data_IF_905543826146
#
_entry.id   IF_905543826146
#
_cell.length_a   1.000
_cell.length_b   1.000
_cell.length_c   1.000
_cell.angle_alpha   90.00
_cell.angle_beta   90.00
_cell.angle_gamma   90.00
#
_symmetry.space_group_name_H-M   'P 1'
#
loop_
_entity.id
_entity.type
_entity.pdbx_description
1 polymer ?
#
# COMPACT_ATOMS: atom_id res chain seq x y z
N UNK A 1 25.83 1.52 14.56
CA UNK A 1 24.90 0.58 14.35
C UNK A 1 23.68 0.97 13.66
N UNK A 2 23.45 0.12 12.47
CA UNK A 2 22.00 1.05 12.03
C UNK A 2 20.56 0.09 12.53
N UNK A 3 20.17 0.74 12.03
CA UNK A 3 18.27 -0.16 12.68
C UNK A 3 17.98 -1.00 12.72
N UNK A 4 18.65 -1.50 11.82
CA UNK A 4 18.33 -3.47 10.66
C UNK A 4 19.33 -4.23 12.56
N UNK A 5 20.72 -3.61 12.53
CA UNK A 5 21.41 -4.22 13.25
C UNK A 5 21.21 -4.18 14.83
N UNK A 6 20.55 -3.18 15.38
CA UNK A 6 19.98 -2.58 16.37
C UNK A 6 18.37 -3.49 16.89
N UNK A 7 17.78 -3.74 15.87
CA UNK A 7 16.64 -4.51 15.98
C UNK A 7 16.74 -6.20 16.04
N UNK A 8 18.03 -6.61 15.27
CA UNK A 8 18.25 -7.97 15.23
C UNK A 8 19.03 -8.31 16.58
N UNK A 9 19.60 -7.25 17.42
CA UNK A 9 20.11 -7.45 18.83
C UNK A 9 18.96 -7.56 19.31
N UNK A 10 17.71 -6.58 19.23
CA UNK A 10 16.31 -6.99 19.87
C UNK A 10 15.88 -8.17 19.77
N UNK A 11 15.85 -9.00 18.82
CA UNK A 11 15.20 -10.40 18.50
C UNK A 11 16.68 -11.16 19.16
N UNK A 12 17.43 -11.16 19.35
CA UNK A 12 18.03 -12.18 19.85
C UNK A 12 17.84 -12.45 21.59
N UNK A 13 17.36 -11.22 22.03
CA UNK A 13 16.70 -11.19 23.78
C UNK A 13 15.45 -11.64 23.56
N UNK A 14 14.50 -12.11 22.26
CA UNK A 14 12.78 -12.39 22.26
C UNK A 14 13.09 -14.00 21.50
N UNK A 15 13.48 -14.94 22.18
CA UNK A 15 14.10 -16.61 21.96
C UNK A 15 12.46 -17.20 21.43
N UNK A 16 12.43 -18.13 20.40
CA UNK A 16 11.40 -18.42 20.36
C UNK A 16 10.39 -19.03 21.31
N UNK A 17 9.29 -18.89 21.18
CA UNK A 17 7.90 -19.25 22.13
C UNK A 17 7.78 -17.89 23.43
N UNK A 18 8.76 -17.04 22.93
CA UNK A 18 8.69 -15.55 23.69
C UNK A 18 7.17 -14.70 23.35
N UNK A 19 6.78 -14.03 24.12
CA UNK A 19 5.33 -13.75 24.12
C UNK A 19 5.33 -12.22 22.77
N UNK A 20 6.85 -11.60 23.24
CA UNK A 20 6.81 -10.46 22.35
C UNK A 20 7.69 -10.61 21.39
N UNK A 21 7.68 -11.89 21.23
CA UNK A 21 8.53 -12.40 19.93
C UNK A 21 8.28 -11.48 18.52
N UNK A 22 6.57 -11.83 17.74
CA UNK A 22 6.15 -11.19 16.89
C UNK A 22 5.99 -10.13 16.93
N UNK A 23 6.24 -9.01 18.04
CA UNK A 23 7.07 -7.62 17.77
C UNK A 23 7.78 -7.31 17.35
N UNK A 24 8.94 -8.13 18.03
CA UNK A 24 10.65 -7.91 17.39
C UNK A 24 10.73 -7.85 15.97
N UNK A 25 10.21 -9.10 15.37
CA UNK A 25 10.40 -9.74 14.49
C UNK A 25 9.57 -8.42 13.51
N UNK A 26 8.19 -7.98 13.46
CA UNK A 26 7.67 -7.22 12.60
C UNK A 26 8.43 -5.66 12.76
N UNK A 27 9.09 -5.55 14.04
CA UNK A 27 10.24 -4.13 13.68
C UNK A 27 10.63 -4.46 13.25
N UNK A 28 11.75 -5.42 13.05
CA UNK A 28 13.33 -5.95 12.65
C UNK A 28 12.79 -5.81 11.08
N UNK A 29 11.30 -6.68 10.29
CA UNK A 29 10.72 -6.49 9.18
C UNK A 29 10.97 -4.85 8.44
N UNK A 30 10.18 -4.05 9.44
CA UNK A 30 9.74 -2.80 9.27
C UNK A 30 11.22 -1.85 8.47
N UNK A 31 12.50 -1.99 9.45
CA UNK A 31 13.11 -1.62 9.59
C UNK A 31 14.19 -2.25 8.06
N UNK A 32 14.21 -3.57 7.81
CA UNK A 32 14.85 -3.97 6.62
C UNK A 32 14.03 -3.72 5.27
N UNK A 33 12.85 -3.26 4.93
CA UNK A 33 12.14 -2.37 4.06
C UNK A 33 12.21 -0.94 3.83
N UNK A 34 12.58 -0.36 5.09
CA UNK A 34 13.08 1.17 5.23
C UNK A 34 14.34 0.86 4.77
N UNK A 35 15.02 0.22 4.74
CA UNK A 35 16.50 -0.03 4.20
C UNK A 35 16.21 -0.50 2.95
N UNK A 36 15.50 -1.38 2.53
CA UNK A 36 15.32 -1.47 0.94
C UNK A 36 15.22 -0.31 0.31
N UNK A 37 14.02 0.41 0.85
CA UNK A 37 13.39 1.59 -0.27
C UNK A 37 14.68 2.68 -0.18
N UNK A 38 15.78 2.49 0.55
CA UNK A 38 16.76 3.79 0.76
C UNK A 38 17.79 3.00 0.08
N UNK A 39 18.34 1.77 0.12
CA UNK A 39 19.55 1.16 -0.67
C UNK A 39 19.35 0.14 -1.85
N UNK A 40 18.10 -0.25 -2.24
CA UNK A 40 17.77 -1.11 -3.03
C UNK A 40 18.18 -2.37 -3.18
N UNK A 41 18.70 -2.77 -1.69
CA UNK A 41 19.02 -4.64 -1.62
C UNK A 41 18.01 -5.82 -0.88
N UNK A 42 17.40 -6.43 -2.63
CA UNK A 42 16.76 -6.87 -2.77
C UNK A 42 16.58 -8.15 -1.64
N UNK A 43 17.86 -8.13 -0.98
CA UNK A 43 18.23 -9.22 0.10
C UNK A 43 17.12 -8.77 1.54
N UNK A 44 17.38 -7.48 1.63
CA UNK A 44 16.72 -6.91 2.67
C UNK A 44 15.45 -7.28 2.32
N UNK A 45 14.53 -7.02 1.34
CA UNK A 45 12.84 -6.68 1.04
C UNK A 45 12.94 -8.59 1.18
N UNK A 46 13.87 -9.66 0.81
CA UNK A 46 13.20 -11.20 0.91
C UNK A 46 13.33 -11.48 1.88
N UNK A 47 14.30 -10.90 3.01
CA UNK A 47 14.44 -11.03 4.75
C UNK A 47 13.03 -10.44 4.91
N UNK A 48 12.68 -8.74 4.70
CA UNK A 48 11.46 -8.23 5.44
C UNK A 48 9.94 -8.98 5.18
N UNK A 49 10.28 -10.00 3.57
CA UNK A 49 8.76 -10.60 3.70
C UNK A 49 8.99 -12.22 4.81
N UNK A 50 9.74 -12.38 4.70
CA UNK A 50 10.22 -13.77 5.66
C UNK A 50 9.73 -13.86 6.88
N UNK A 51 10.45 -12.33 7.67
CA UNK A 51 10.69 -12.46 8.89
C UNK A 51 8.77 -11.22 9.35
N UNK A 52 8.34 -11.26 8.73
CA UNK A 52 6.86 -10.76 8.52
C UNK A 52 5.88 -11.66 8.56
N UNK A 53 6.26 -12.49 8.11
CA UNK A 53 5.36 -13.90 7.54
C UNK A 53 5.51 -14.67 9.18
N UNK A 54 6.62 -15.17 10.15
CA UNK A 54 7.24 -15.54 11.12
C UNK A 54 6.52 -14.53 11.91
N UNK A 55 5.98 -13.45 11.81
CA UNK A 55 5.60 -12.35 13.09
C UNK A 55 3.97 -12.57 12.98
N UNK A 56 3.73 -12.78 11.64
CA UNK A 56 2.32 -12.93 11.60
C UNK A 56 1.52 -14.34 11.93
N UNK A 57 2.66 -15.36 11.95
CA UNK A 57 2.12 -16.97 12.41
C UNK A 57 2.15 -16.82 13.46
N UNK A 58 2.91 -15.81 14.61
CA UNK A 58 3.67 -15.99 15.66
C UNK A 58 2.12 -15.00 16.94
N UNK A 59 1.68 -14.10 15.91
CA UNK A 59 0.65 -13.20 16.58
C UNK A 59 -0.84 -13.71 17.22
N UNK A 60 -1.02 -14.01 18.54
CA UNK A 60 -2.30 -14.27 18.82
C UNK A 60 -3.33 -14.02 18.34
N UNK A 61 -4.46 -14.59 17.67
CA UNK A 61 -5.87 -14.33 17.45
C UNK A 61 -6.48 -12.94 18.11
N UNK A 62 -6.56 -13.12 19.22
CA UNK A 62 -7.36 -12.80 20.25
C UNK A 62 -6.83 -11.05 20.99
N UNK A 63 -5.97 -10.60 20.06
CA UNK A 63 -5.34 -9.31 20.18
C UNK A 63 -5.87 -8.09 18.73
N UNK A 64 -6.84 -8.42 18.20
CA UNK A 64 -7.11 -8.14 17.14
C UNK A 64 -6.78 -6.71 16.77
N UNK A 65 -6.85 -5.66 17.70
CA UNK A 65 -6.85 -4.45 17.11
C UNK A 65 -5.51 -3.49 17.27
N UNK A 66 -5.13 -3.08 15.82
CA UNK A 66 -4.38 -2.57 15.27
C UNK A 66 -2.98 -3.17 15.08
N UNK A 67 -2.69 -3.73 15.46
CA UNK A 67 -1.02 -4.51 15.37
C UNK A 67 -1.00 -5.31 14.10
N UNK A 68 -2.23 -6.21 13.98
CA UNK A 68 -2.32 -7.10 12.93
C UNK A 68 -2.15 -6.85 11.64
N UNK A 69 -3.36 -5.88 11.57
CA UNK A 69 -3.45 -4.77 10.37
C UNK A 69 -2.54 -4.39 9.69
N UNK A 70 -1.22 -3.88 10.32
CA UNK A 70 -0.27 -3.07 10.28
C UNK A 70 1.02 -4.22 9.81
N UNK A 71 0.82 -5.25 10.28
CA UNK A 71 1.58 -6.44 9.97
C UNK A 71 1.24 -7.03 8.68
N UNK A 72 -0.06 -7.24 8.49
CA UNK A 72 -0.50 -7.61 7.08
C UNK A 72 -0.44 -6.64 5.99
N UNK A 73 -0.40 -5.25 6.57
CA UNK A 73 -0.26 -4.15 5.62
C UNK A 73 1.27 -4.24 5.19
N UNK A 74 1.96 -4.18 6.27
CA UNK A 74 3.80 -4.22 5.43
C UNK A 74 4.38 -5.23 4.74
N UNK A 75 3.61 -6.54 5.38
CA UNK A 75 4.12 -7.30 4.43
C UNK A 75 3.30 -7.17 3.10
N UNK A 76 1.95 -7.40 2.89
CA UNK A 76 1.53 -6.53 1.74
C UNK A 76 2.62 -5.43 0.64
N UNK A 77 2.94 -4.50 1.44
CA UNK A 77 3.91 -4.05 0.92
C UNK A 77 5.17 -4.11 0.58
N UNK A 78 5.76 -5.11 1.53
CA UNK A 78 7.14 -5.45 1.06
C UNK A 78 6.86 -6.82 -0.29
N UNK A 79 6.10 -7.34 -0.32
CA UNK A 79 5.02 -7.94 -1.96
C UNK A 79 5.35 -7.14 -2.77
N UNK A 80 4.32 -6.17 -2.79
CA UNK A 80 4.65 -5.11 -3.50
C UNK A 80 5.77 -4.57 -4.58
N UNK A 81 6.63 -4.26 -3.52
CA UNK A 81 7.89 -3.85 -3.91
C UNK A 81 8.66 -4.92 -4.51
N UNK A 82 8.45 -6.06 -3.95
CA UNK A 82 9.16 -7.24 -4.73
C UNK A 82 8.47 -7.24 -5.99
N UNK A 83 7.35 -7.28 -6.56
CA UNK A 83 6.64 -7.06 -7.37
C UNK A 83 7.17 -5.93 -8.69
N UNK A 84 7.56 -5.37 -8.31
CA UNK A 84 7.94 -3.86 -8.62
C UNK A 84 9.23 -3.90 -9.08
N UNK A 85 10.13 -4.51 -8.39
CA UNK A 85 11.52 -5.00 -8.69
C UNK A 85 11.69 -6.52 -9.92
N UNK A 86 11.17 -7.25 -9.99
CA UNK A 86 10.83 -8.54 -10.38
C UNK A 86 10.10 -9.05 -10.92
N UNK A 87 8.93 -7.98 -11.22
CA UNK A 87 7.16 -8.43 -11.95
C UNK A 87 6.93 -10.39 -11.73
N UNK A 88 6.96 -10.17 -10.27
CA UNK A 88 6.70 -11.59 -9.77
C UNK A 88 5.55 -11.72 -9.48
N UNK A 89 4.26 -11.94 -10.57
CA UNK A 89 2.79 -11.62 -10.46
C UNK A 89 1.67 -12.34 -9.08
N UNK A 90 2.44 -13.34 -8.47
CA UNK A 90 2.54 -14.27 -7.48
C UNK A 90 2.40 -13.40 -6.04
N UNK A 91 3.38 -12.43 -5.86
CA UNK A 91 3.29 -11.31 -5.34
C UNK A 91 2.50 -10.25 -5.34
N UNK A 92 2.08 -9.65 -5.95
CA UNK A 92 1.06 -9.03 -6.38
C UNK A 92 -0.28 -9.25 -5.97
N UNK A 93 -0.43 -10.83 -6.23
CA UNK A 93 -1.94 -11.22 -6.06
C UNK A 93 -2.00 -11.48 -4.23
N UNK A 94 -0.72 -12.37 -3.76
CA UNK A 94 -0.83 -12.19 -2.00
C UNK A 94 -0.78 -10.67 -1.80
N UNK A 95 -0.85 -9.70 -1.95
CA UNK A 95 -0.16 -8.49 -1.65
C UNK A 95 -1.75 -7.46 -1.50
N UNK A 96 -2.61 -8.35 -2.93
CA UNK A 96 -4.18 -7.88 -3.12
C UNK A 96 -4.82 -8.85 -1.35
N UNK A 97 -4.26 -9.88 -1.56
CA UNK A 97 -5.29 -10.42 -0.72
C UNK A 97 -4.82 -10.41 1.10
N UNK A 98 -3.90 -9.68 1.45
CA UNK A 98 -2.88 -9.46 2.76
C UNK A 98 -3.91 -7.90 2.41
N UNK A 99 -4.32 -7.19 1.73
CA UNK A 99 -4.45 -5.93 1.99
C UNK A 99 -5.69 -5.27 1.73
N UNK A 100 -6.88 -6.84 1.32
CA UNK A 100 -8.34 -6.93 1.64
C UNK A 100 -8.35 -7.21 3.13
N UNK A 101 -7.52 -8.53 3.32
CA UNK A 101 -7.74 -8.84 4.85
C UNK A 101 -7.42 -7.54 5.56
N UNK A 102 -5.80 -6.50 5.75
CA UNK A 102 -5.90 -5.77 6.58
C UNK A 102 -7.19 -4.81 6.74
N UNK A 103 -7.94 -4.30 5.45
CA UNK A 103 -8.81 -3.38 5.70
C UNK A 103 -10.03 -4.09 6.07
N UNK A 104 -10.43 -5.52 6.08
CA UNK A 104 -11.08 -5.91 7.01
C UNK A 104 -11.15 -6.16 8.18
N UNK A 105 -9.94 -5.55 8.62
CA UNK A 105 -9.66 -5.44 10.38
C UNK A 105 -9.73 -4.06 10.83
N UNK A 106 -9.75 -3.21 10.06
CA UNK A 106 -10.26 -1.54 9.79
C UNK A 106 -11.68 -1.20 9.87
N UNK A 107 -12.46 -0.70 10.49
CA UNK A 107 -13.65 -0.49 10.13
C UNK A 107 -14.04 0.84 9.67
N UNK A 108 -15.04 1.43 9.23
CA UNK A 108 -15.45 3.12 9.56
C UNK A 108 -15.04 4.02 10.55
N UNK A 109 -14.24 4.95 10.23
CA UNK A 109 -13.35 5.42 11.87
C UNK A 109 -12.01 5.15 12.16
N UNK A 110 -11.34 4.41 11.58
CA UNK A 110 -10.10 3.40 11.92
C UNK A 110 -9.33 4.45 11.56
N UNK A 111 -8.37 4.85 12.33
CA UNK A 111 -6.93 6.18 11.62
C UNK A 111 -6.41 5.74 10.79
N UNK A 112 -6.48 4.63 10.42
CA UNK A 112 -5.14 4.59 9.26
C UNK A 112 -6.25 3.80 7.97
N UNK A 113 -7.52 3.50 8.49
CA UNK A 113 -8.07 2.74 7.07
C UNK A 113 -8.06 3.49 5.62
N UNK A 114 -8.16 4.75 5.58
CA UNK A 114 -7.73 5.53 4.48
C UNK A 114 -6.59 5.24 3.56
N UNK A 115 -5.37 4.97 4.11
CA UNK A 115 -3.90 4.54 3.58
C UNK A 115 -4.20 3.33 3.44
N UNK A 116 -5.34 2.04 3.99
CA UNK A 116 -5.33 0.75 3.73
C UNK A 116 -5.84 0.79 2.43
N UNK A 117 -7.21 1.84 2.39
CA UNK A 117 -8.16 1.76 0.98
C UNK A 117 -7.39 2.36 0.17
N UNK A 118 -6.35 3.48 0.06
CA UNK A 118 -5.23 3.90 -1.19
C UNK A 118 -4.71 2.65 -1.35
N UNK A 119 -3.86 2.62 -0.98
CA UNK A 119 -2.70 1.49 -0.65
C UNK A 119 -3.40 -0.17 -1.61
N UNK A 120 -4.66 -0.79 -1.10
CA UNK A 120 -5.19 -2.08 -1.80
C UNK A 120 -5.84 -1.72 -3.21
N UNK A 121 -6.50 -0.11 -3.73
CA UNK A 121 -6.75 0.48 -4.62
C UNK A 121 -5.19 0.66 -5.55
N UNK A 122 -4.31 0.83 -5.33
CA UNK A 122 -3.07 1.22 -6.39
C UNK A 122 -2.91 -0.58 -6.96
N UNK A 123 -2.60 -0.97 -5.86
CA UNK A 123 -2.41 -2.44 -5.88
C UNK A 123 -3.52 -3.34 -7.22
N UNK A 124 -4.97 -2.67 -6.80
CA UNK A 124 -5.43 -3.42 -7.87
C UNK A 124 -5.36 -2.74 -9.54
N UNK A 125 -5.14 -1.31 -9.35
CA UNK A 125 -4.49 -0.75 -10.14
C UNK A 125 -3.26 -1.31 -11.30
N UNK A 126 -2.56 -1.44 -10.68
CA UNK A 126 -1.17 -2.29 -11.27
C UNK A 126 -1.86 -3.72 -12.04
N UNK A 127 -2.68 -4.44 -11.08
CA UNK A 127 -3.08 -5.74 -11.22
C UNK A 127 -3.49 -5.62 -12.86
N UNK A 128 -4.78 -4.28 -12.99
CA UNK A 128 -5.44 -4.29 -13.91
C UNK A 128 -4.66 -3.64 -15.19
N UNK A 129 -3.54 -2.93 -15.10
CA UNK A 129 -2.92 -2.45 -15.94
C UNK A 129 -1.66 -3.35 -16.80
N UNK A 130 -1.66 -4.56 -16.06
CA UNK A 130 -0.50 -5.75 -16.46
C UNK A 130 -1.43 -7.08 -16.76
N UNK A 131 -3.01 -7.08 -16.02
CA UNK A 131 -3.63 -8.57 -16.34
C UNK A 131 -4.96 -7.70 -17.52
N UNK A 132 -4.77 -7.02 -17.67
CA UNK A 132 -6.44 -6.51 -18.05
C UNK A 132 -7.71 -6.99 -17.82
N UNK A 133 -7.51 -7.62 -16.22
CA UNK A 133 -8.43 -7.99 -16.05
C UNK A 133 -9.57 -6.83 -15.46
N UNK A 134 -10.39 -6.63 -15.83
CA UNK A 134 -11.43 -5.49 -15.89
C UNK A 134 -12.10 -4.90 -14.38
N UNK A 135 -12.20 -6.24 -13.54
CA UNK A 135 -12.92 -6.75 -12.19
C UNK A 135 -11.76 -5.84 -11.41
N UNK A 136 -10.43 -5.75 -11.13
CA UNK A 136 -9.61 -5.05 -10.56
C UNK A 136 -10.23 -3.54 -10.56
N UNK A 137 -10.50 -2.90 -11.72
CA UNK A 137 -10.31 -1.44 -12.26
C UNK A 137 -11.51 -1.06 -11.25
N UNK A 138 -12.72 -1.65 -11.30
CA UNK A 138 -13.70 -1.14 -10.67
C UNK A 138 -13.50 -0.96 -9.25
N UNK A 139 -13.06 -2.06 -8.85
CA UNK A 139 -12.55 -2.17 -6.87
C UNK A 139 -11.74 -1.03 -6.59
N UNK A 140 -10.58 -0.97 -7.67
CA UNK A 140 -9.32 0.22 -7.60
C UNK A 140 -10.39 1.73 -7.69
N UNK A 141 -11.47 2.01 -8.46
CA UNK A 141 -11.87 2.81 -8.37
C UNK A 141 -13.06 2.98 -7.17
N UNK A 142 -13.30 2.71 -6.73
CA UNK A 142 -14.47 2.38 -5.47
C UNK A 142 -13.48 2.61 -3.92
N UNK A 143 -12.25 1.74 -3.84
CA UNK A 143 -11.26 2.27 -2.76
C UNK A 143 -11.03 3.63 -3.12
N UNK A 144 -10.08 4.27 -4.02
CA UNK A 144 -9.88 5.25 -4.07
C UNK A 144 -10.54 6.18 -3.78
N UNK A 145 -11.52 6.47 -4.49
CA UNK A 145 -12.15 7.27 -4.22
C UNK A 145 -13.30 7.46 -2.85
N UNK A 146 -13.25 6.32 -2.37
CA UNK A 146 -13.63 6.00 -0.70
C UNK A 146 -12.06 6.99 0.42
N UNK A 147 -10.74 6.61 -0.20
CA UNK A 147 -9.11 6.93 0.41
C UNK A 147 -9.77 8.42 0.41
N UNK A 148 -10.31 8.84 -0.95
CA UNK A 148 -9.85 10.27 -1.35
C UNK A 148 -10.87 11.04 -0.35
N UNK A 149 -12.47 10.85 -0.22
CA UNK A 149 -13.15 10.78 0.51
C UNK A 149 -13.26 11.51 1.69
N UNK A 150 -11.97 10.93 2.38
CA UNK A 150 -11.56 11.27 3.62
C UNK A 150 -10.44 12.33 4.24
N UNK A 151 -10.17 12.52 3.26
CA UNK A 151 -8.84 13.79 3.41
C UNK A 151 -9.66 15.28 2.80
N UNK A 152 -8.75 16.03 3.83
CA UNK A 152 -8.92 17.62 3.26
C UNK A 152 -7.94 17.90 2.18
N UNK A 153 -8.24 18.66 1.47
CA UNK A 153 -7.29 19.04 0.47
C UNK A 153 -5.73 19.79 0.91
N UNK A 154 -4.43 18.54 0.33
CA UNK A 154 -3.19 18.79 0.56
C UNK A 154 -2.39 17.55 1.65
N UNK A 155 -3.33 16.71 1.66
CA UNK A 155 -2.53 15.79 2.39
C UNK A 155 -2.34 14.60 1.16
N UNK A 156 -1.07 13.64 1.59
CA UNK A 156 -0.15 12.88 0.58
C UNK A 156 -1.08 11.71 0.14
N UNK A 157 -1.66 11.83 0.88
CA UNK A 157 -2.86 10.50 0.47
C UNK A 157 -4.25 10.70 -0.39
N UNK A 158 -4.41 11.96 -0.16
CA UNK A 158 -5.35 12.33 -1.52
C UNK A 158 -4.73 13.16 -2.57
N UNK A 159 -3.58 13.29 -2.87
CA UNK A 159 -3.05 13.23 -4.27
C UNK A 159 -2.83 12.04 -4.77
N UNK A 160 -2.25 10.89 -4.06
CA UNK A 160 -2.09 9.75 -4.65
C UNK A 160 -3.60 9.15 -5.20
N UNK A 161 -4.46 9.37 -3.80
CA UNK A 161 -6.17 9.01 -4.89
C UNK A 161 -6.67 9.88 -5.80
N UNK A 162 -5.73 10.75 -5.91
CA UNK A 162 -6.51 11.73 -6.97
C UNK A 162 -5.59 11.18 -8.43
N UNK A 163 -4.22 11.32 -8.20
CA UNK A 163 -3.70 10.39 -9.33
C UNK A 163 -4.10 9.05 -10.41
N UNK A 164 -4.41 8.29 -8.90
CA UNK A 164 -4.83 7.30 -9.49
C UNK A 164 -6.28 6.77 -9.99
N UNK A 165 -6.93 7.51 -9.31
CA UNK A 165 -8.24 7.81 -9.87
C UNK A 165 -8.49 8.45 -11.39
N UNK A 166 -7.59 9.21 -11.79
CA UNK A 166 -7.67 9.83 -13.10
C UNK A 166 -6.97 9.16 -13.90
N UNK A 167 -5.88 8.17 -13.15
CA UNK A 167 -5.61 6.72 -14.50
C UNK A 167 -6.66 5.57 -14.76
N UNK A 168 -7.00 5.08 -13.44
CA UNK A 168 -8.47 4.61 -13.31
C UNK A 168 -9.28 4.77 -14.78
N UNK A 169 -10.10 6.19 -14.42
CA UNK A 169 -11.12 7.10 -15.52
C UNK A 169 -9.90 7.13 -16.95
N UNK A 170 -9.38 7.29 -17.04
CA UNK A 170 -8.75 7.29 -18.41
C UNK A 170 -8.52 5.65 -19.12
N UNK A 171 -8.26 5.09 -18.67
CA UNK A 171 -8.09 3.52 -19.15
C UNK A 171 -9.52 2.85 -19.17
N UNK A 172 -10.31 3.71 -18.34
CA UNK A 172 -12.06 2.80 -18.46
C UNK A 172 -12.06 3.32 -20.01
N UNK A 173 -12.30 4.53 -19.83
CA UNK A 173 -12.56 5.39 -21.12
C UNK A 173 -11.99 4.81 -22.37
N UNK A 174 -10.79 4.91 -22.11
CA UNK A 174 -10.36 4.44 -23.19
C UNK A 174 -10.36 3.22 -24.01
N UNK A 175 -10.69 2.16 -23.05
CA UNK A 175 -11.27 0.93 -23.17
C UNK A 175 -12.99 0.49 -23.29
N UNK A 176 -14.14 1.74 -22.63
CA UNK A 176 -15.15 1.27 -23.06
C UNK A 176 -15.97 2.50 -23.77
N UNK A 177 -15.46 3.61 -23.70
CA UNK A 177 -15.76 5.09 -24.08
C UNK A 177 -17.00 5.14 -23.30
N UNK A 178 -16.90 5.29 -22.10
CA UNK A 178 -17.97 5.91 -21.16
C UNK A 178 -17.67 7.01 -21.07
N UNK A 179 -18.80 8.06 -21.49
CA UNK A 179 -18.36 9.66 -21.86
C UNK A 179 -18.67 10.50 -20.28
N UNK A 180 -19.32 9.04 -19.11
CA UNK A 180 -19.11 9.57 -18.10
C UNK A 180 -18.01 9.99 -17.45
N UNK A 181 -17.26 9.17 -17.48
CA UNK A 181 -15.75 8.89 -16.95
C UNK A 181 -15.40 10.10 -17.28
N UNK A 182 -15.56 10.83 -18.61
CA UNK A 182 -14.88 12.30 -18.81
C UNK A 182 -15.54 13.18 -18.08
N UNK A 183 -16.66 13.71 -17.67
CA UNK A 183 -17.07 14.82 -16.57
C UNK A 183 -16.13 14.33 -15.24
N UNK A 184 -16.18 12.79 -14.72
CA UNK A 184 -15.43 12.78 -13.78
C UNK A 184 -13.72 13.04 -13.60
N UNK A 185 -13.53 12.89 -14.89
CA UNK A 185 -11.69 13.02 -15.06
C UNK A 185 -11.44 14.51 -15.10
N UNK A 186 -12.65 15.54 -15.90
CA UNK A 186 -12.46 16.73 -16.03
C UNK A 186 -12.51 17.40 -13.93
N UNK A 187 -13.42 17.00 -13.27
CA UNK A 187 -13.70 17.35 -11.95
C UNK A 187 -12.51 16.80 -11.08
N UNK A 188 -11.58 15.30 -11.56
CA UNK A 188 -10.32 15.25 -10.75
C UNK A 188 -9.45 15.63 -11.37
N UNK A 189 -9.19 16.46 -12.68
CA UNK A 189 -7.94 17.18 -12.99
C UNK A 189 -8.21 18.43 -12.10
N UNK A 190 -9.71 19.24 -12.22
CA UNK A 190 -9.47 20.56 -11.68
C UNK A 190 -9.07 20.68 -10.35
N UNK A 191 -9.67 19.48 -9.51
CA UNK A 191 -9.20 19.17 -8.05
C UNK A 191 -7.80 19.36 -7.94
N UNK A 192 -6.99 17.76 -8.68
CA UNK A 192 -5.57 17.92 -8.33
C UNK A 192 -4.72 19.30 -9.26
N UNK A 193 -5.25 20.13 -9.99
CA UNK A 193 -5.00 21.69 -10.34
C UNK A 193 -4.85 22.51 -8.91
N UNK A 194 -5.93 22.59 -8.38
CA UNK A 194 -6.19 23.29 -7.07
C UNK A 194 -5.18 23.27 -5.92
N UNK A 195 -4.70 21.92 -5.50
CA UNK A 195 -3.74 21.36 -5.14
C UNK A 195 -2.69 21.76 -5.50
N UNK A 196 -2.44 22.23 -6.74
CA UNK A 196 -0.72 22.78 -6.95
C UNK A 196 -1.14 24.07 -7.73
N UNK A 197 -1.34 24.95 -7.00
CA UNK A 197 -1.38 26.65 -7.76
C UNK A 197 -0.18 26.77 -8.35
N UNK A 198 -0.08 26.93 -9.54
CA UNK A 198 0.85 27.47 -10.25
C UNK A 198 2.19 28.00 -9.69
N UNK A 199 2.78 27.82 -9.50
CA UNK A 199 4.17 28.25 -9.23
C UNK A 199 4.95 26.95 -8.18
N UNK A 200 4.10 25.95 -8.07
CA UNK A 200 4.90 24.21 -7.63
C UNK A 200 6.43 23.84 -8.77
N UNK A 201 7.44 23.31 -7.79
CA UNK A 201 8.32 23.30 -8.76
C UNK A 201 8.41 21.86 -9.93
N UNK A 202 7.17 21.29 -9.85
CA UNK A 202 6.90 19.75 -10.30
C UNK A 202 6.28 20.23 -12.18
N UNK A 203 6.21 21.11 -12.24
CA UNK A 203 5.77 21.85 -13.64
C UNK A 203 7.46 21.11 -14.34
N UNK A 204 7.32 20.09 -14.80
CA UNK A 204 8.28 19.58 -15.88
C UNK A 204 7.35 19.72 -17.18
N UNK A 205 7.81 20.71 -17.70
CA UNK A 205 7.46 21.07 -19.44
C UNK A 205 8.54 19.78 -20.09
N UNK A 206 7.95 19.75 -20.82
CA UNK A 206 7.82 18.79 -22.21
C UNK A 206 6.94 18.06 -22.48
#
# INVERSE_FOLDING_TARGET
MDDVSRRRGILEHCPPGHASRYVALFNLAYALCERFEKEHKIDDLNEAITVNRDALELRPVENEEGDRSDSLQNLAFCLDCRYDELGTVDDLEEAITLGREALALCPPGHPRRDVFLNNLGVRLWAWFEKQAEVCGLEEAIQLLRASLELHPPGHQQRSSSLRHLILCFSSRYESQGLVADLDELVTLRRTQLELYPRGHSDHVAS
#
